data_IF_150899764153
#
_entry.id   IF_150899764153
#
_cell.length_a   1.000
_cell.length_b   1.000
_cell.length_c   1.000
_cell.angle_alpha   90.00
_cell.angle_beta   90.00
_cell.angle_gamma   90.00
#
_symmetry.space_group_name_H-M   'P 1'
#
loop_
_entity.id
_entity.type
_entity.pdbx_description
1 polymer ?
#
# COMPACT_ATOMS: atom_id res chain seq x y z
N UNK A 1 12.73 11.87 0.02
CA UNK A 1 11.78 12.39 1.05
C UNK A 1 12.56 12.08 2.47
N UNK A 2 12.50 13.10 3.74
CA UNK A 2 12.72 12.90 4.81
C UNK A 2 11.79 13.52 5.49
N UNK A 3 11.36 13.33 6.53
CA UNK A 3 10.52 14.06 7.79
C UNK A 3 9.33 14.03 8.08
N UNK A 4 8.53 14.18 8.61
CA UNK A 4 6.85 13.62 8.70
C UNK A 4 5.88 15.29 9.48
N UNK A 5 5.66 15.53 9.33
CA UNK A 5 4.59 16.59 9.56
C UNK A 5 3.67 16.62 10.61
N UNK A 6 2.70 15.31 9.62
CA UNK A 6 2.19 14.54 10.46
C UNK A 6 2.50 13.15 10.16
N UNK A 7 2.36 12.78 11.56
CA UNK A 7 2.65 10.95 11.26
C UNK A 7 1.29 10.24 11.36
N UNK A 8 0.25 10.70 11.92
CA UNK A 8 -0.89 9.74 11.46
C UNK A 8 -1.40 9.70 9.76
N UNK A 9 -1.00 10.98 9.32
CA UNK A 9 -1.42 11.19 8.43
C UNK A 9 -0.74 10.26 7.22
N UNK A 10 0.74 10.69 7.66
CA UNK A 10 2.07 10.50 6.65
C UNK A 10 2.05 11.79 5.65
N UNK A 11 1.94 12.54 6.44
CA UNK A 11 2.42 13.99 5.71
C UNK A 11 3.77 14.50 5.78
N UNK A 12 4.42 14.60 4.18
CA UNK A 12 5.57 15.15 4.81
C UNK A 12 5.85 16.64 5.17
N UNK A 13 7.39 17.03 5.85
CA UNK A 13 7.47 18.12 5.73
C UNK A 13 7.93 19.02 4.67
N UNK A 14 8.16 18.26 3.29
CA UNK A 14 8.80 18.37 1.78
C UNK A 14 7.83 18.46 0.91
N UNK A 15 8.15 18.95 -0.44
CA UNK A 15 7.96 18.02 -1.31
C UNK A 15 8.87 16.45 -1.89
N UNK A 16 8.80 16.10 -2.09
CA UNK A 16 9.67 14.66 -2.98
C UNK A 16 9.57 14.31 -4.37
N UNK A 17 10.52 14.52 -5.47
CA UNK A 17 10.29 13.54 -6.72
C UNK A 17 11.29 12.39 -6.69
N UNK A 18 10.59 11.09 -7.30
CA UNK A 18 11.40 10.33 -8.10
C UNK A 18 10.82 9.76 -9.30
N UNK A 19 11.85 8.95 -9.52
CA UNK A 19 11.86 8.06 -11.40
C UNK A 19 11.27 6.60 -10.66
N UNK A 20 9.78 6.25 -11.29
CA UNK A 20 9.20 4.71 -11.11
C UNK A 20 10.39 3.62 -12.26
N UNK A 21 10.62 2.99 -11.25
CA UNK A 21 11.37 1.90 -12.43
C UNK A 21 10.07 0.54 -12.64
N UNK A 22 10.42 0.31 -13.58
CA UNK A 22 9.88 -1.48 -14.24
C UNK A 22 10.79 -2.86 -13.84
N UNK A 23 11.81 -2.77 -13.66
CA UNK A 23 12.67 -4.35 -13.04
C UNK A 23 12.18 -4.35 -11.45
N UNK A 24 11.76 -3.53 -10.75
CA UNK A 24 11.69 -3.50 -9.43
C UNK A 24 10.20 -3.37 -9.04
N UNK A 25 9.08 -4.25 -8.97
CA UNK A 25 7.61 -4.14 -8.71
C UNK A 25 7.60 -5.38 -7.48
N UNK A 26 6.08 -4.86 -6.67
CA UNK A 26 5.31 -5.91 -6.46
C UNK A 26 3.76 -6.27 -6.79
N UNK A 27 3.74 -7.40 -6.43
CA UNK A 27 2.16 -7.69 -7.08
C UNK A 27 1.72 -8.20 -5.98
N UNK A 28 0.44 -7.76 -5.48
CA UNK A 28 -0.90 -8.10 -4.17
C UNK A 28 -1.88 -8.12 -5.06
N UNK A 29 -2.56 -9.23 -4.37
CA UNK A 29 -3.64 -9.61 -4.56
C UNK A 29 -4.89 -9.73 -3.41
N UNK A 30 -6.26 -8.75 -3.03
CA UNK A 30 -6.88 -8.67 -2.21
C UNK A 30 -8.14 -9.33 -2.46
N UNK A 31 -8.42 -9.96 -1.37
CA UNK A 31 -9.86 -10.83 -0.98
C UNK A 31 -10.63 -10.24 -0.25
N UNK A 32 -11.59 -9.59 -0.44
CA UNK A 32 -12.41 -9.68 1.16
C UNK A 32 -13.93 -10.96 1.08
N UNK A 33 -14.23 -11.30 1.74
CA UNK A 33 -14.79 -12.39 1.82
C UNK A 33 -15.27 -12.35 3.54
N UNK A 34 -17.01 -12.56 3.36
CA UNK A 34 -17.74 -12.69 4.63
C UNK A 34 -17.00 -13.88 5.83
N UNK A 35 -16.59 -14.81 5.10
CA UNK A 35 -15.91 -16.38 5.75
C UNK A 35 -15.02 -16.40 6.31
N UNK A 36 -14.11 -14.88 6.34
CA UNK A 36 -13.13 -14.89 6.39
C UNK A 36 -12.91 -14.46 8.31
N UNK A 37 -12.75 -14.63 9.18
CA UNK A 37 -13.06 -14.57 10.84
C UNK A 37 -12.47 -13.24 11.29
N UNK A 38 -10.97 -13.14 10.18
CA UNK A 38 -9.68 -12.08 10.69
C UNK A 38 -9.23 -11.91 9.09
N UNK A 39 -8.35 -10.73 9.32
CA UNK A 39 -7.62 -10.24 8.05
C UNK A 39 -5.87 -11.26 8.04
N UNK A 40 -5.78 -11.89 6.87
CA UNK A 40 -4.29 -12.97 6.32
C UNK A 40 -3.76 -12.31 5.63
N UNK A 41 -2.42 -12.28 6.33
CA UNK A 41 -1.60 -11.63 4.91
C UNK A 41 -0.08 -13.14 4.49
N UNK A 42 -0.02 -13.18 3.43
CA UNK A 42 0.46 -13.80 2.85
C UNK A 42 2.13 -13.13 2.02
N UNK A 43 3.31 -12.81 1.98
CA UNK A 43 4.43 -12.43 1.39
C UNK A 43 4.96 -13.51 0.65
N UNK A 44 5.15 -13.34 -0.29
CA UNK A 44 5.74 -14.84 -0.99
C UNK A 44 6.00 -16.26 -1.03
N UNK A 45 4.63 -16.29 -0.57
CA UNK A 45 3.72 -17.60 -0.49
C UNK A 45 3.60 -18.02 1.07
N UNK A 46 4.22 -17.30 2.06
CA UNK A 46 4.29 -17.88 2.82
C UNK A 46 3.53 -17.21 3.99
N UNK A 47 2.91 -17.07 4.98
CA UNK A 47 2.31 -16.68 5.69
C UNK A 47 2.78 -15.96 6.92
N UNK A 48 2.57 -14.51 6.92
CA UNK A 48 3.62 -13.40 8.14
C UNK A 48 3.19 -13.78 9.20
N UNK A 49 3.77 -13.53 10.28
CA UNK A 49 3.52 -13.20 11.65
C UNK A 49 2.57 -12.28 12.21
N UNK A 50 1.69 -12.53 12.77
CA UNK A 50 0.81 -11.39 13.31
C UNK A 50 1.14 -10.16 13.66
N UNK A 51 2.01 -9.79 14.33
CA UNK A 51 2.87 -8.57 14.31
C UNK A 51 2.79 -7.57 12.99
N UNK A 52 3.72 -8.58 11.55
CA UNK A 52 3.30 -8.02 10.34
C UNK A 52 1.86 -7.40 10.04
N UNK A 53 1.02 -8.72 10.37
CA UNK A 53 -0.13 -9.16 9.72
C UNK A 53 -1.06 -7.72 10.31
N UNK A 54 -0.84 -7.58 11.61
CA UNK A 54 -1.48 -6.56 12.30
C UNK A 54 -1.18 -4.58 11.86
N UNK A 55 0.31 -4.94 11.57
CA UNK A 55 0.25 -3.08 10.73
C UNK A 55 -0.34 -3.03 9.01
N UNK A 56 -0.61 -4.33 8.55
CA UNK A 56 -1.35 -4.95 7.18
C UNK A 56 -3.31 -4.20 7.42
N UNK A 57 -3.24 -4.89 8.84
CA UNK A 57 -5.05 -5.03 9.05
C UNK A 57 -5.32 -3.42 9.41
N UNK A 58 -4.14 -2.96 10.12
CA UNK A 58 -4.29 -1.41 10.29
C UNK A 58 -4.57 -1.02 9.16
N UNK A 59 -4.22 -0.81 8.34
CA UNK A 59 -3.77 -0.50 6.91
C UNK A 59 -5.50 -0.89 6.26
N UNK A 60 -5.71 -1.73 6.08
CA UNK A 60 -7.07 -2.49 5.80
C UNK A 60 -8.14 -1.99 6.73
N UNK A 61 -8.14 -1.35 7.85
CA UNK A 61 -9.25 -0.57 8.17
C UNK A 61 -9.65 0.72 7.83
N UNK A 62 -8.63 1.22 7.54
CA UNK A 62 -8.92 2.96 6.48
C UNK A 62 -9.59 2.34 5.41
N UNK A 63 -8.87 1.58 4.55
CA UNK A 63 -9.63 1.19 3.38
C UNK A 63 -10.98 0.53 3.41
N UNK A 64 -11.16 0.06 4.71
CA UNK A 64 -12.76 -0.76 5.01
C UNK A 64 -13.83 0.66 5.65
N UNK A 65 -12.95 1.22 6.38
CA UNK A 65 -13.68 2.46 6.72
C UNK A 65 -14.36 3.25 5.08
N UNK A 66 -13.14 3.70 4.29
CA UNK A 66 -13.68 4.11 3.39
C UNK A 66 -14.23 3.85 2.10
N UNK A 67 -14.45 2.12 1.94
CA UNK A 67 -15.62 1.18 1.30
C UNK A 67 -16.64 1.22 2.07
N UNK A 68 -17.18 1.57 3.53
CA UNK A 68 -18.43 0.89 4.03
C UNK A 68 -18.53 -0.40 3.65
N UNK A 69 -17.38 -1.05 4.22
CA UNK A 69 -17.30 -2.69 4.35
C UNK A 69 -16.77 -2.92 5.92
N UNK A 70 -17.33 -4.37 6.00
CA UNK A 70 -16.32 -4.62 7.60
C UNK A 70 -16.26 -6.38 7.19
N UNK A 71 -16.01 -6.50 5.85
CA UNK A 71 -15.21 -7.54 5.15
C UNK A 71 -13.90 -8.01 5.89
N UNK A 72 -13.46 -9.14 6.45
CA UNK A 72 -11.91 -9.03 6.66
C UNK A 72 -10.94 -9.31 4.71
N UNK A 73 -10.42 -9.41 5.20
CA UNK A 73 -9.43 -9.70 3.68
C UNK A 73 -8.18 -10.93 3.63
N UNK A 74 -8.01 -11.39 2.58
CA UNK A 74 -6.74 -12.15 2.68
C UNK A 74 -6.26 -11.31 1.56
N UNK A 75 -4.80 -11.17 1.97
CA UNK A 75 -3.56 -10.72 1.37
C UNK A 75 -2.94 -11.05 0.67
N UNK A 76 -2.44 -12.15 -0.63
CA UNK A 76 -1.38 -12.20 -0.91
C UNK A 76 -0.43 -11.23 -2.27
N UNK A 77 0.51 -11.54 -1.72
CA UNK A 77 1.49 -10.43 -2.16
C UNK A 77 2.86 -11.15 -2.29
N UNK A 78 3.51 -11.08 -3.87
CA UNK A 78 5.18 -11.50 -4.20
C UNK A 78 6.01 -10.10 -4.33
N UNK A 79 6.98 -10.07 -3.53
CA UNK A 79 7.97 -8.83 -4.14
C UNK A 79 9.03 -9.03 -5.18
N UNK A 80 9.20 -8.75 -6.28
CA UNK A 80 10.11 -8.48 -6.92
C UNK A 80 11.67 -8.16 -6.64
N UNK A 81 11.39 -6.98 -5.70
CA UNK A 81 12.86 -6.52 -5.11
C UNK A 81 13.93 -7.15 -4.94
N UNK A 82 15.13 -7.08 -5.26
CA UNK A 82 15.84 -8.32 -4.69
C UNK A 82 16.55 -7.52 -3.20
N UNK A 83 16.19 -8.65 -2.07
CA UNK A 83 16.65 -8.04 -0.94
C UNK A 83 17.16 -7.68 -0.53
N UNK A 84 18.57 -7.67 -1.06
CA UNK A 84 20.16 -7.72 -0.49
C UNK A 84 20.42 -6.34 -1.42
N UNK A 85 19.31 -5.47 -2.21
CA UNK A 85 19.50 -4.17 -2.63
C UNK A 85 19.61 -2.54 -1.81
N UNK A 86 19.23 -2.97 -0.84
CA UNK A 86 18.36 -1.89 0.29
C UNK A 86 17.91 -1.08 -0.03
N UNK A 87 16.81 -1.61 -1.27
CA UNK A 87 15.85 -0.73 -2.44
C UNK A 87 14.46 -0.70 -0.97
N UNK A 88 13.34 0.49 -1.43
CA UNK A 88 12.48 0.73 -0.23
C UNK A 88 11.20 -0.52 -0.77
N UNK A 89 11.23 -1.80 -0.42
CA UNK A 89 10.14 -2.53 -0.75
C UNK A 89 8.49 -1.97 -0.27
N UNK A 90 8.56 -1.36 1.02
CA UNK A 90 7.88 -0.74 1.34
C UNK A 90 6.72 0.07 0.69
N UNK A 91 7.52 1.20 -0.80
CA UNK A 91 7.00 1.70 -1.47
C UNK A 91 6.06 0.98 -2.56
N UNK A 92 6.32 0.18 -3.31
CA UNK A 92 5.80 -0.58 -3.98
C UNK A 92 4.68 -1.57 -3.34
N UNK A 93 4.93 -1.80 -2.46
CA UNK A 93 4.15 -2.81 -1.63
C UNK A 93 2.81 -2.18 -1.32
N UNK A 94 2.69 -0.76 -0.76
CA UNK A 94 1.59 -0.82 0.11
C UNK A 94 0.78 0.44 -1.59
N UNK A 95 1.34 0.26 -2.75
CA UNK A 95 0.98 0.99 -3.89
C UNK A 95 0.34 0.23 -4.74
N UNK A 96 1.00 -1.24 -4.38
CA UNK A 96 0.24 -2.30 -5.13
C UNK A 96 -0.97 -2.76 -4.36
N UNK A 97 -0.62 -3.18 -2.66
CA UNK A 97 -1.64 -3.62 -2.04
C UNK A 97 -3.02 -2.00 -2.05
N UNK A 98 -3.11 -0.99 -2.14
CA UNK A 98 -3.72 0.08 -2.11
C UNK A 98 -4.57 -0.12 -3.97
N UNK A 99 -3.97 -0.36 -4.41
CA UNK A 99 -4.73 -0.57 -5.96
C UNK A 99 -5.34 -2.03 -6.09
N UNK A 100 -4.79 -3.15 -5.52
CA UNK A 100 -5.58 -4.32 -5.33
C UNK A 100 -6.77 -4.15 -4.43
N UNK A 101 -6.76 -3.36 -3.23
CA UNK A 101 -8.07 -3.25 -2.48
C UNK A 101 -8.69 -2.28 -3.34
N UNK A 102 -8.26 -0.99 -4.36
CA UNK A 102 -9.62 -0.25 -4.89
C UNK A 102 -10.15 -1.22 -5.93
N UNK A 103 -9.44 -1.86 -6.75
CA UNK A 103 -10.07 -3.53 -7.20
C UNK A 103 -11.08 -4.16 -6.69
N UNK A 104 -10.47 -4.43 -5.82
CA UNK A 104 -11.35 -5.69 -5.41
C UNK A 104 -12.66 -5.04 -4.64
N UNK A 105 -13.31 -3.98 -4.19
CA UNK A 105 -13.95 -3.63 -3.35
C UNK A 105 -14.68 -2.78 -4.20
N UNK A 106 -14.37 -2.30 -6.12
CA UNK A 106 -15.04 -1.61 -6.77
C UNK A 106 -14.76 0.14 -6.38
N UNK A 107 -14.18 0.68 -5.54
CA UNK A 107 -13.90 2.24 -4.69
C UNK A 107 -14.24 2.87 -6.16
N UNK A 108 -13.63 2.28 -7.49
CA UNK A 108 -13.24 3.58 -8.77
C UNK A 108 -12.86 4.73 -7.84
N UNK A 109 -11.59 4.45 -7.52
CA UNK A 109 -10.94 5.96 -6.76
C UNK A 109 -10.27 6.77 -8.34
N UNK A 110 -9.90 7.84 -8.07
CA UNK A 110 -9.09 8.45 -9.40
C UNK A 110 -7.27 8.24 -8.68
N UNK A 111 -6.51 8.25 -9.99
CA UNK A 111 -4.79 8.50 -9.10
C UNK A 111 -4.47 9.05 -8.10
N UNK A 112 -4.94 10.29 -8.22
CA UNK A 112 -5.07 11.12 -7.14
C UNK A 112 -5.73 10.55 -5.87
N UNK A 113 -6.46 9.98 -5.76
CA UNK A 113 -7.02 9.17 -4.75
C UNK A 113 -6.53 7.77 -4.03
N UNK A 114 -6.56 7.28 -4.65
CA UNK A 114 -5.45 5.86 -5.09
C UNK A 114 -4.00 6.32 -4.03
N UNK A 115 -3.15 6.96 -4.37
CA UNK A 115 -2.05 7.91 -4.20
C UNK A 115 -1.70 8.59 -2.99
N UNK A 116 -3.21 8.88 -2.64
CA UNK A 116 -3.42 9.46 -1.34
C UNK A 116 -3.72 8.31 0.22
N UNK A 117 -5.01 7.37 -0.35
CA UNK A 117 -4.90 5.85 0.26
C UNK A 117 -3.18 5.41 0.17
N UNK A 118 -2.48 5.06 -0.51
CA UNK A 118 -1.21 4.48 -0.85
C UNK A 118 -0.69 4.95 0.42
N UNK A 119 -0.12 6.42 -0.06
CA UNK A 119 0.38 6.91 1.43
C UNK A 119 -0.17 6.80 2.69
N UNK A 120 -1.12 6.72 3.09
CA UNK A 120 -1.11 6.24 4.26
C UNK A 120 -0.92 5.04 4.99
N UNK A 121 -0.34 3.93 3.89
CA UNK A 121 0.70 3.41 4.23
C UNK A 121 1.96 3.07 4.34
N UNK A 122 2.21 3.63 3.38
CA UNK A 122 3.81 4.59 3.27
C UNK A 122 3.92 5.33 2.30
N UNK A 123 4.30 6.73 2.64
CA UNK A 123 4.28 8.24 2.11
C UNK A 123 4.94 8.18 0.61
N UNK A 124 6.21 7.55 0.50
CA UNK A 124 6.85 7.01 -0.74
C UNK A 124 5.96 6.45 -1.68
N UNK A 125 4.91 5.46 -1.75
CA UNK A 125 3.88 4.56 -2.08
C UNK A 125 3.19 5.53 -2.64
N UNK A 126 2.70 6.39 -2.62
CA UNK A 126 1.90 7.52 -3.11
C UNK A 126 2.63 8.06 -4.21
N UNK A 127 3.67 7.68 -4.86
CA UNK A 127 4.45 8.23 -5.85
C UNK A 127 4.57 6.90 -7.14
N UNK A 128 4.39 5.57 -6.51
CA UNK A 128 4.18 4.69 -6.98
C UNK A 128 3.36 4.14 -7.49
N UNK A 129 2.34 4.77 -7.60
CA UNK A 129 0.87 4.94 -8.25
C UNK A 129 0.98 5.53 -9.93
N UNK A 130 2.01 6.39 -10.04
CA UNK A 130 2.41 7.13 -11.38
C UNK A 130 3.47 6.39 -12.23
N UNK A 131 3.65 5.97 -13.37
CA UNK A 131 4.30 5.81 -14.37
C UNK A 131 5.86 7.01 -14.13
N UNK A 132 6.95 6.83 -14.98
CA UNK A 132 7.76 7.76 -15.35
C UNK A 132 8.33 9.04 -13.80
N UNK A 133 8.69 9.99 -14.29
CA UNK A 133 8.52 10.89 -12.59
C UNK A 133 7.32 11.31 -12.23
N UNK A 134 7.28 11.03 -10.90
CA UNK A 134 6.52 11.81 -10.39
C UNK A 134 6.98 12.37 -9.28
N UNK A 135 5.68 13.16 -8.44
CA UNK A 135 5.88 13.98 -7.40
C UNK A 135 5.10 13.71 -5.78
N UNK A 136 5.69 13.70 -5.33
CA UNK A 136 5.01 13.57 -4.10
C UNK A 136 4.74 14.89 -3.56
N UNK A 137 3.78 16.00 -3.72
CA UNK A 137 3.50 17.22 -3.07
C UNK A 137 2.92 16.51 -1.63
N UNK A 138 3.73 17.66 -0.59
CA UNK A 138 3.43 17.60 0.93
C UNK A 138 1.88 17.35 1.42
N UNK A 139 1.10 17.43 0.37
CA UNK A 139 -0.09 18.28 0.97
C UNK A 139 -0.14 19.71 1.41
#
# INVERSE_FOLDING_TARGET
YWGKADEALIIPMNNSLSLTLDKFYTETRATFDAQLDRDYFYLNGEEVDEKETQKISAYLDLVRERAGTALHARIDSTNFVPTAAGLASSASAFAALAAACNEALEMNLSDKDLSRLARRGSGSASRSIFGGFAEWEKG
#
